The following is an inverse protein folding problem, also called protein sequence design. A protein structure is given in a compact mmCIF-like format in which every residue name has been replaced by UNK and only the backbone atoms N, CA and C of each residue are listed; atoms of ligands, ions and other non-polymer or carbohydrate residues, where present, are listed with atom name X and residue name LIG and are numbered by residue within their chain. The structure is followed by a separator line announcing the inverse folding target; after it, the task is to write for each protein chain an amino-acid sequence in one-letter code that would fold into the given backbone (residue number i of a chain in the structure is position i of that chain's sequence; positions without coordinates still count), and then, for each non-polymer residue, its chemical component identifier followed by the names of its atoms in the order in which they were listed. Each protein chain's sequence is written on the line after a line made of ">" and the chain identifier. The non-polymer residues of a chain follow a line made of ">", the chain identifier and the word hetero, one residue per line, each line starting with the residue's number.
data_IF_467017279555
#
_entry.id   IF_467017279555
#
_cell.length_a   1.000
_cell.length_b   1.000
_cell.length_c   1.000
_cell.angle_alpha   90.00
_cell.angle_beta   90.00
_cell.angle_gamma   90.00
#
_symmetry.space_group_name_H-M   'P 1'
#
loop_
_entity.id
_entity.type
_entity.pdbx_description
1 polymer ?
#
# COMPACT_ATOMS: atom_id res chain seq x y z
N UNK A 1 -1.30 -19.52 40.98
CA UNK A 1 0.23 -18.98 40.98
C UNK A 1 0.57 -19.68 38.98
N UNK A 2 0.35 -20.90 39.13
CA UNK A 2 0.58 -21.10 37.81
C UNK A 2 -0.06 -20.85 36.20
N UNK A 3 -1.09 -20.16 36.36
CA UNK A 3 -1.72 -19.60 35.37
C UNK A 3 -1.69 -18.50 34.89
N UNK A 4 -0.54 -17.78 35.88
CA UNK A 4 -0.76 -15.92 36.15
C UNK A 4 0.34 -15.88 35.38
N UNK A 5 1.52 -16.34 35.50
CA UNK A 5 2.90 -16.17 34.32
C UNK A 5 2.69 -16.50 32.74
N UNK A 6 1.93 -17.05 32.51
CA UNK A 6 1.59 -17.04 30.92
C UNK A 6 0.43 -16.93 30.42
N UNK A 7 -0.41 -15.80 31.39
CA UNK A 7 -0.75 -14.93 30.89
C UNK A 7 -0.46 -13.19 30.92
N UNK A 8 0.11 -13.22 31.80
CA UNK A 8 1.36 -11.98 31.84
C UNK A 8 2.37 -11.93 30.29
N UNK A 9 3.23 -13.01 30.42
CA UNK A 9 3.76 -13.60 29.09
C UNK A 9 3.25 -13.44 27.68
N UNK A 10 1.94 -13.30 27.87
CA UNK A 10 1.05 -13.74 26.49
C UNK A 10 0.97 -12.03 25.88
N UNK A 11 0.33 -11.09 27.35
CA UNK A 11 0.13 -10.03 26.63
C UNK A 11 1.33 -8.83 26.77
N UNK A 12 2.38 -9.30 27.36
CA UNK A 12 3.80 -8.67 26.68
C UNK A 12 4.20 -8.92 25.39
N UNK A 13 4.06 -10.51 24.69
CA UNK A 13 4.13 -10.91 23.39
C UNK A 13 3.01 -10.12 22.42
N UNK A 14 1.60 -9.89 22.92
CA UNK A 14 0.77 -8.88 21.70
C UNK A 14 1.22 -7.16 21.88
N UNK A 15 1.80 -7.08 23.10
CA UNK A 15 2.57 -5.98 22.92
C UNK A 15 3.98 -5.51 21.78
N UNK A 16 4.55 -6.61 21.89
CA UNK A 16 5.86 -6.70 20.87
C UNK A 16 5.36 -6.77 19.41
N UNK A 17 4.59 -7.69 19.07
CA UNK A 17 3.83 -8.08 17.96
C UNK A 17 3.41 -6.72 17.34
N UNK A 18 2.68 -5.92 17.80
CA UNK A 18 1.97 -4.72 17.38
C UNK A 18 3.39 -3.88 17.05
N UNK A 19 4.17 -3.67 17.70
CA UNK A 19 5.07 -2.76 17.66
C UNK A 19 6.58 -3.24 16.36
N UNK A 20 6.38 -4.57 16.26
CA UNK A 20 6.90 -5.30 14.63
C UNK A 20 6.14 -4.80 13.46
N UNK A 21 5.09 -4.68 13.68
CA UNK A 21 3.76 -4.86 12.68
C UNK A 21 3.78 -3.28 12.28
N UNK A 22 3.65 -2.77 12.82
CA UNK A 22 3.75 -0.56 12.93
C UNK A 22 5.15 -0.40 12.34
N UNK A 23 6.54 -0.96 12.53
CA UNK A 23 7.59 -0.39 12.40
C UNK A 23 7.61 -1.15 10.96
N UNK A 24 6.98 -2.32 10.25
CA UNK A 24 7.15 -2.87 9.30
C UNK A 24 6.59 -2.36 8.65
N UNK A 25 5.07 -1.51 8.69
CA UNK A 25 4.55 -1.22 8.06
C UNK A 25 5.02 0.19 7.51
N UNK A 26 5.64 0.90 8.83
CA UNK A 26 6.31 2.73 8.20
C UNK A 26 7.09 1.83 7.19
N UNK A 27 8.16 0.94 7.17
CA UNK A 27 9.40 0.73 5.54
C UNK A 27 7.89 0.29 4.57
N UNK A 28 7.22 -0.13 4.90
CA UNK A 28 6.64 -0.51 3.71
C UNK A 28 5.96 0.73 2.86
N UNK A 29 5.53 1.63 3.65
CA UNK A 29 4.49 3.08 2.99
C UNK A 29 5.22 3.45 2.36
N UNK A 30 6.46 4.39 2.29
CA UNK A 30 6.94 4.58 1.20
C UNK A 30 7.07 4.13 -0.19
N UNK A 31 7.21 2.76 -0.08
CA UNK A 31 7.57 1.67 -1.11
C UNK A 31 6.47 1.77 -1.72
N UNK A 32 5.27 1.69 -1.30
CA UNK A 32 3.76 1.43 -1.51
C UNK A 32 3.32 2.94 -2.20
N UNK A 33 3.76 4.23 -1.82
CA UNK A 33 3.84 4.94 -2.16
C UNK A 33 3.77 5.41 -3.49
N UNK A 34 5.76 4.97 -3.63
CA UNK A 34 6.47 4.83 -5.00
C UNK A 34 5.70 4.16 -6.09
N UNK A 35 5.02 2.51 -5.78
CA UNK A 35 4.60 2.32 -6.68
C UNK A 35 3.34 3.15 -6.79
N UNK A 36 2.39 3.10 -6.56
CA UNK A 36 1.32 3.86 -6.97
C UNK A 36 1.77 5.10 -7.77
N UNK A 37 2.72 5.81 -7.40
CA UNK A 37 2.91 7.15 -7.95
C UNK A 37 3.61 6.49 -9.46
N UNK A 38 4.93 5.29 -9.56
CA UNK A 38 5.11 4.82 -10.93
C UNK A 38 3.51 4.42 -11.88
N UNK A 39 3.08 3.77 -11.60
CA UNK A 39 1.56 3.32 -12.09
C UNK A 39 1.02 4.51 -13.10
N UNK A 40 0.64 5.77 -12.04
CA UNK A 40 0.36 7.08 -12.75
C UNK A 40 1.38 7.33 -13.72
N UNK A 41 2.70 7.83 -13.18
CA UNK A 41 3.75 8.07 -14.40
C UNK A 41 4.00 6.94 -15.65
N UNK A 42 3.87 5.84 -15.66
CA UNK A 42 3.52 5.17 -16.73
C UNK A 42 2.77 5.29 -17.56
N UNK A 43 1.79 5.76 -17.21
CA UNK A 43 0.15 5.96 -18.18
C UNK A 43 -0.03 7.45 -18.13
N UNK A 44 0.45 7.93 -17.64
CA UNK A 44 1.28 9.66 -18.53
C UNK A 44 2.09 9.50 -19.26
N UNK A 45 3.32 8.50 -19.28
CA UNK A 45 4.13 8.38 -20.82
C UNK A 45 3.86 8.13 -21.59
N UNK A 46 2.94 6.57 -21.33
CA UNK A 46 1.91 6.39 -22.54
C UNK A 46 1.26 6.99 -23.12
N UNK A 47 0.37 7.90 -22.60
CA UNK A 47 -0.50 8.52 -23.72
C UNK A 47 0.57 9.80 -24.34
N UNK A 48 1.84 10.25 -23.74
CA UNK A 48 2.66 11.05 -24.49
C UNK A 48 4.00 10.75 -25.70
N UNK A 49 3.96 9.17 -25.29
CA UNK A 49 4.38 8.74 -26.43
C UNK A 49 3.59 8.26 -27.61
N UNK A 50 2.39 7.74 -27.35
CA UNK A 50 1.54 7.54 -28.48
C UNK A 50 1.13 9.21 -28.88
N UNK A 51 1.27 9.69 -28.42
CA UNK A 51 1.31 11.44 -29.27
C UNK A 51 2.15 11.61 -29.94
N UNK A 52 3.44 11.37 -29.71
CA UNK A 52 4.62 11.32 -30.04
C UNK A 52 4.95 10.49 -31.39
N UNK A 53 4.15 9.36 -31.41
CA UNK A 53 4.20 8.13 -32.43
C UNK A 53 3.80 8.88 -33.88
N UNK A 54 3.92 8.07 -34.59
CA UNK A 54 3.45 7.98 -36.19
C UNK A 54 2.11 7.93 -36.68
N UNK A 55 1.43 7.19 -34.73
CA UNK A 55 0.01 7.14 -34.99
C UNK A 55 -0.72 8.68 -35.05
N UNK A 56 -0.12 9.55 -34.54
CA UNK A 56 -0.71 10.97 -34.19
C UNK A 56 0.39 11.78 -35.14
N UNK A 57 1.76 11.90 -35.46
CA UNK A 57 2.06 12.51 -35.77
C UNK A 57 2.37 12.13 -37.45
N UNK A 58 2.65 11.23 -38.40
CA UNK A 58 2.32 10.50 -39.06
C UNK A 58 1.27 10.93 -40.30
N UNK A 59 1.44 11.27 -41.38
CA UNK A 59 0.23 11.17 -42.49
C UNK A 59 -0.99 10.07 -42.65
N UNK A 60 -1.75 9.97 -41.95
CA UNK A 60 -2.58 8.38 -42.13
C UNK A 60 -2.96 8.50 -43.80
N UNK A 61 -3.64 7.19 -43.94
CA UNK A 61 -4.62 6.90 -45.49
C UNK A 61 -5.61 7.99 -45.32
N UNK A 62 -6.06 7.89 -47.00
CA UNK A 62 -7.34 8.66 -46.75
C UNK A 62 -8.45 8.02 -46.18
N UNK A 63 -8.56 6.76 -46.04
CA UNK A 63 -9.60 6.05 -45.35
C UNK A 63 -9.58 5.91 -43.95
N UNK A 64 -8.30 5.61 -43.52
CA UNK A 64 -8.31 5.42 -41.55
C UNK A 64 -8.62 7.32 -40.93
N UNK A 65 -8.32 8.18 -41.93
CA UNK A 65 -8.41 9.38 -41.41
C UNK A 65 -8.94 10.08 -39.97
N UNK A 66 -10.53 9.46 -39.79
CA UNK A 66 -11.24 9.73 -38.75
C UNK A 66 -10.89 9.32 -37.46
N UNK A 67 -10.47 7.75 -38.32
CA UNK A 67 -10.11 6.51 -36.79
C UNK A 67 -8.91 7.33 -35.78
N UNK A 68 -7.76 7.50 -37.04
CA UNK A 68 -6.47 8.06 -36.34
C UNK A 68 -6.64 9.56 -35.61
N UNK A 69 -7.49 10.35 -35.98
CA UNK A 69 -8.09 11.46 -35.72
C UNK A 69 -8.72 11.68 -33.74
N UNK A 70 -9.52 10.45 -34.12
CA UNK A 70 -10.62 10.16 -32.52
C UNK A 70 -9.17 9.61 -31.36
N UNK A 71 -8.56 8.58 -32.57
CA UNK A 71 -7.57 8.06 -30.99
C UNK A 71 -6.67 9.10 -30.63
N UNK A 72 -5.91 9.88 -31.39
CA UNK A 72 -5.57 10.65 -30.87
C UNK A 72 -5.66 12.22 -30.06
N UNK A 73 -6.90 12.35 -30.38
CA UNK A 73 -7.88 12.97 -29.26
C UNK A 73 -8.39 12.14 -28.03
N UNK A 74 -8.30 11.09 -27.68
CA UNK A 74 -8.11 10.50 -26.82
C UNK A 74 -6.94 10.25 -25.95
N UNK A 75 -5.94 9.99 -26.45
CA UNK A 75 -4.26 10.40 -26.27
C UNK A 75 -4.12 12.09 -25.34
N UNK A 76 -4.37 12.43 -25.97
CA UNK A 76 -4.41 14.11 -25.85
C UNK A 76 -5.47 14.16 -24.69
N UNK A 77 -6.93 13.53 -24.39
CA UNK A 77 -7.38 14.01 -23.45
C UNK A 77 -7.27 13.32 -22.25
N UNK A 78 -6.60 12.15 -22.23
CA UNK A 78 -5.56 11.10 -21.37
C UNK A 78 -4.75 12.06 -20.96
N UNK A 79 -3.24 12.42 -21.94
CA UNK A 79 -2.23 13.12 -21.19
C UNK A 79 -2.31 14.82 -20.32
N UNK A 80 -4.01 15.25 -21.10
CA UNK A 80 -4.33 16.77 -20.13
C UNK A 80 -4.72 15.99 -18.77
N UNK A 81 -5.47 15.25 -18.39
CA UNK A 81 -6.33 14.74 -17.30
C UNK A 81 -4.18 14.36 -16.01
N UNK A 82 -3.70 13.94 -16.49
CA UNK A 82 -2.66 13.86 -15.84
C UNK A 82 -1.37 14.69 -15.31
N UNK A 83 -1.49 16.37 -16.49
CA UNK A 83 -1.24 17.42 -16.69
C UNK A 83 -1.18 18.44 -15.47
N UNK A 84 -0.31 18.82 -14.55
CA UNK A 84 -0.08 19.24 -13.40
C UNK A 84 -0.50 18.80 -11.92
N UNK A 85 -0.90 17.78 -12.03
CA UNK A 85 -1.26 16.34 -11.27
C UNK A 85 -0.03 15.88 -10.04
N UNK A 86 -0.31 16.42 -8.85
CA UNK A 86 0.65 16.05 -7.83
C UNK A 86 0.21 14.77 -7.48
N UNK A 87 1.30 13.90 -8.04
CA UNK A 87 1.58 12.15 -8.06
C UNK A 87 1.21 11.73 -6.42
N UNK A 88 2.55 12.20 -5.80
CA UNK A 88 2.49 12.35 -4.32
C UNK A 88 1.47 11.89 -3.46
N UNK A 89 0.49 12.89 -3.93
CA UNK A 89 -0.88 12.95 -2.82
C UNK A 89 -2.04 11.21 -3.19
N UNK A 90 -1.42 10.89 -4.10
CA UNK A 90 -2.27 9.81 -4.51
C UNK A 90 -3.63 10.15 -5.12
N UNK A 91 -4.19 11.22 -5.90
CA UNK A 91 -5.37 11.23 -6.20
C UNK A 91 -6.22 10.09 -6.69
N UNK A 92 -7.61 10.20 -7.10
CA UNK A 92 -8.70 9.06 -7.30
C UNK A 92 -8.25 8.46 -8.35
N UNK A 93 -8.29 7.02 -8.96
CA UNK A 93 -8.10 6.64 -10.23
C UNK A 93 -9.40 7.41 -11.40
N UNK A 94 -10.87 7.85 -10.68
CA UNK A 94 -11.78 8.25 -11.28
C UNK A 94 -11.55 9.57 -11.92
N UNK A 95 -10.29 10.39 -11.58
CA UNK A 95 -10.37 11.76 -11.92
C UNK A 95 -9.43 11.65 -13.41
N UNK A 96 -8.69 10.59 -13.88
CA UNK A 96 -8.24 10.21 -14.99
C UNK A 96 -8.78 8.89 -15.74
N UNK A 97 -10.15 9.11 -15.52
CA UNK A 97 -11.05 7.84 -16.09
C UNK A 97 -11.25 8.91 -17.65
N UNK A 98 -10.93 8.63 -18.70
CA UNK A 98 -11.07 8.94 -20.23
C UNK A 98 -12.09 7.83 -20.75
N UNK A 99 -13.32 8.28 -21.31
CA UNK A 99 -14.25 7.49 -21.79
C UNK A 99 -13.46 6.88 -23.37
N UNK A 100 -13.11 5.90 -23.92
CA UNK A 100 -12.46 5.33 -24.61
C UNK A 100 -13.42 5.22 -26.29
N UNK A 101 -12.92 5.92 -27.61
CA UNK A 101 -13.46 5.88 -28.66
C UNK A 101 -13.87 4.08 -28.82
N UNK A 102 -15.31 4.04 -29.44
CA UNK A 102 -15.15 2.85 -30.47
C UNK A 102 -14.23 2.88 -31.66
N UNK A 103 -13.22 2.74 -31.37
CA UNK A 103 -11.94 2.33 -32.76
C UNK A 103 -11.08 1.40 -32.19
N UNK A 104 -10.74 0.46 -33.32
CA UNK A 104 -10.10 -0.25 -32.80
C UNK A 104 -8.61 -0.21 -33.13
N UNK A 105 -8.31 1.25 -33.07
CA UNK A 105 -6.97 1.47 -32.80
C UNK A 105 -6.51 1.96 -31.19
N UNK A 106 -7.46 2.18 -30.92
CA UNK A 106 -7.09 2.38 -29.20
C UNK A 106 -7.82 1.55 -28.20
N UNK A 107 -8.65 0.21 -28.86
CA UNK A 107 -9.15 -0.36 -27.88
C UNK A 107 -8.38 -1.22 -27.35
N UNK A 108 -7.31 -2.06 -27.63
CA UNK A 108 -6.10 -2.45 -26.76
C UNK A 108 -5.72 -1.97 -25.92
N UNK A 109 -5.17 -0.44 -26.01
CA UNK A 109 -4.68 0.96 -25.39
C UNK A 109 -5.51 1.35 -23.87
N UNK A 110 -6.92 1.66 -24.69
CA UNK A 110 -7.34 1.69 -23.53
C UNK A 110 -8.13 0.37 -22.47
N UNK A 111 -7.70 -0.80 -22.76
CA UNK A 111 -7.95 -2.19 -21.58
C UNK A 111 -6.81 -1.77 -21.34
N UNK A 112 -5.47 -1.61 -21.36
CA UNK A 112 -4.44 -1.30 -20.60
C UNK A 112 -4.23 0.08 -19.34
N UNK A 113 -4.47 1.32 -20.17
CA UNK A 113 -5.18 2.00 -19.19
C UNK A 113 -5.58 1.70 -18.60
N UNK A 114 -6.90 1.10 -18.64
CA UNK A 114 -7.95 1.04 -17.38
C UNK A 114 -7.28 0.02 -16.63
N UNK A 115 -6.83 -0.93 -16.95
CA UNK A 115 -5.94 -2.15 -16.14
C UNK A 115 -5.06 -1.59 -15.16
N UNK A 116 -4.04 -0.56 -16.11
CA UNK A 116 -3.38 0.05 -15.16
C UNK A 116 -4.56 1.21 -13.92
N UNK A 117 -5.11 1.66 -14.46
CA UNK A 117 -5.95 2.69 -13.14
C UNK A 117 -7.00 1.86 -12.11
N UNK A 118 -7.28 0.89 -12.47
CA UNK A 118 -7.42 -0.11 -11.46
C UNK A 118 -6.55 -1.20 -10.09
N UNK A 119 -5.19 -1.23 -11.35
CA UNK A 119 -3.97 -1.55 -10.75
C UNK A 119 -3.58 -0.23 -9.44
N UNK A 120 -3.33 0.58 -9.94
CA UNK A 120 -2.79 1.65 -9.17
C UNK A 120 -4.42 2.20 -7.88
N UNK A 121 -5.41 2.08 -8.15
CA UNK A 121 -6.58 2.17 -7.31
C UNK A 121 -6.26 0.85 -6.15
N UNK A 122 -5.63 -0.21 -6.31
CA UNK A 122 -5.62 -1.77 -5.62
C UNK A 122 -4.00 -1.15 -4.81
N UNK A 123 -3.47 -0.87 -5.53
CA UNK A 123 -2.10 -0.26 -4.41
C UNK A 123 -2.26 0.82 -3.77
N UNK A 124 -3.08 1.70 -4.40
CA UNK A 124 -3.61 3.06 -3.23
C UNK A 124 -4.52 2.39 -2.16
N UNK A 125 -5.35 1.51 -2.11
CA UNK A 125 -6.09 1.36 -1.13
C UNK A 125 -4.85 0.15 -0.33
N UNK A 126 -4.20 -0.08 -0.87
CA UNK A 126 -2.95 -1.17 0.21
C UNK A 126 -2.36 0.03 1.01
N UNK A 127 -1.61 0.82 0.13
CA UNK A 127 -1.28 1.70 0.83
C UNK A 127 -2.09 2.69 1.89
N UNK A 128 -3.36 3.03 1.95
CA UNK A 128 -4.23 3.53 3.29
C UNK A 128 -4.22 2.89 4.06
N UNK A 129 -4.53 1.02 3.62
CA UNK A 129 -4.51 -0.11 4.82
C UNK A 129 -3.23 0.00 5.61
N UNK A 130 -1.81 -0.01 5.07
CA UNK A 130 -0.74 0.46 5.31
C UNK A 130 -0.58 1.30 6.17
N UNK A 131 -0.79 2.58 6.33
CA UNK A 131 -0.99 3.62 6.87
C UNK A 131 -1.88 3.84 7.73
N UNK A 132 -2.80 3.20 7.84
CA UNK A 132 -3.73 2.60 9.07
C UNK A 132 -2.87 1.50 10.10
N UNK A 133 -2.37 0.96 9.41
CA UNK A 133 -1.78 -0.24 10.46
C UNK A 133 -0.31 0.46 10.89
N UNK A 134 0.34 1.90 10.45
CA UNK A 134 1.06 2.26 11.25
C UNK A 134 0.72 3.33 12.42
N UNK A 135 -0.89 3.80 12.39
CA UNK A 135 -1.22 4.45 13.55
C UNK A 135 -1.59 3.49 14.40
N UNK A 136 -0.45 3.69 15.80
CA UNK A 136 -1.17 2.53 16.54
C UNK A 136 -2.26 2.87 17.22
N UNK A 137 -3.16 1.81 17.64
CA UNK A 137 -3.89 1.96 18.08
C UNK A 137 -4.17 2.49 20.12
N UNK A 138 -4.94 3.33 20.18
CA UNK A 138 -4.22 3.92 21.82
C UNK A 138 -4.21 3.37 22.90
N UNK A 139 -5.20 1.85 22.69
CA UNK A 139 -4.94 0.74 23.53
C UNK A 139 -3.32 -0.42 23.07
N UNK A 140 -2.90 -0.20 22.13
CA UNK A 140 -1.86 -0.79 21.63
C UNK A 140 -0.41 0.24 21.95
N UNK A 141 -0.67 1.54 22.62
CA UNK A 141 0.49 1.66 22.89
C UNK A 141 0.50 1.88 24.48
N UNK A 142 -0.51 1.46 25.46
CA UNK A 142 -0.62 1.02 26.86
C UNK A 142 -0.26 0.37 26.87
N UNK A 143 -0.49 -1.17 25.64
CA UNK A 143 0.43 -2.76 25.88
C UNK A 143 1.98 -2.76 25.51
N UNK A 144 2.26 -1.70 24.62
CA UNK A 144 3.47 -1.63 24.31
C UNK A 144 4.50 -0.63 25.97
N UNK A 145 3.71 0.44 26.97
CA UNK A 145 4.50 1.10 27.45
C UNK A 145 4.49 0.01 28.54
N UNK A 146 3.78 -1.20 29.06
CA UNK A 146 3.11 -1.75 30.26
C UNK A 146 3.97 -3.44 29.54
N UNK A 147 4.10 -4.11 28.50
CA UNK A 147 4.68 -5.14 28.04
C UNK A 147 5.87 -5.36 28.60
N UNK A 148 7.05 -4.67 28.54
CA UNK A 148 8.21 -4.93 29.01
C UNK A 148 8.10 -5.24 30.67
N UNK A 149 7.33 -4.41 31.66
CA UNK A 149 7.09 -4.48 32.38
C UNK A 149 6.34 -6.28 33.28
N UNK A 150 5.64 -6.34 32.17
CA UNK A 150 4.47 -7.72 32.53
C UNK A 150 5.82 -9.05 32.09
N UNK A 151 6.52 -8.79 30.98
CA UNK A 151 7.63 -9.91 30.94
C UNK A 151 8.64 -10.03 32.28
N UNK A 152 9.06 -8.82 32.54
CA UNK A 152 10.39 -8.60 33.68
C UNK A 152 9.36 -9.71 35.34
N UNK A 153 8.20 -8.94 35.23
CA UNK A 153 7.48 -9.84 36.46
C UNK A 153 6.92 -11.57 36.20
N UNK A 154 6.70 -11.58 35.38
CA UNK A 154 6.11 -13.04 35.12
C UNK A 154 7.92 -13.99 35.13
N UNK A 155 9.21 -13.51 34.51
CA UNK A 155 10.11 -14.03 34.97
C UNK A 155 10.20 -14.17 36.61
N UNK A 156 10.28 -12.87 36.94
CA UNK A 156 10.93 -12.86 38.55
C UNK A 156 9.62 -13.72 38.97
N UNK A 157 8.49 -13.80 38.71
CA UNK A 157 7.15 -14.77 39.30
C UNK A 157 7.92 -15.97 39.22
N UNK A 158 8.36 -16.42 38.05
CA UNK A 158 8.59 -17.79 37.38
C UNK A 158 9.90 -18.28 38.52
N UNK A 159 11.00 -17.38 38.57
CA UNK A 159 12.13 -17.42 39.14
C UNK A 159 11.74 -17.22 40.38
N UNK A 160 11.46 -16.59 40.90
CA UNK A 160 10.74 -16.98 42.89
C UNK A 160 10.34 -18.34 43.24
N UNK A 161 9.36 -18.86 42.03
CA UNK A 161 8.39 -20.20 42.02
C UNK A 161 9.71 -21.03 42.32
N UNK A 162 10.07 -21.04 41.41
CA UNK A 162 10.88 -22.33 41.13
C UNK A 162 12.40 -22.21 42.40
N UNK A 163 12.81 -20.90 42.63
CA UNK A 163 13.81 -20.75 43.97
C UNK A 163 12.90 -21.51 45.61
N UNK A 164 11.79 -21.25 45.56
CA UNK A 164 11.17 -21.73 46.39
C UNK A 164 10.52 -22.87 46.75
N UNK A 165 10.41 -24.27 45.31
CA UNK A 165 10.90 -25.05 45.13
C UNK A 165 11.77 -26.14 45.57
N UNK A 166 12.63 -25.23 45.10
CA UNK A 166 14.38 -25.99 45.41
C UNK A 166 14.07 -25.53 47.08
N UNK A 167 14.24 -24.39 47.70
CA UNK A 167 14.28 -24.67 48.87
C UNK A 167 13.47 -25.27 49.44
N UNK A 168 12.40 -25.54 49.44
CA UNK A 168 11.58 -26.77 49.86
C UNK A 168 11.75 -28.72 49.74
N UNK A 169 12.57 -28.85 49.04
CA UNK A 169 13.10 -29.29 48.51
C UNK A 169 14.63 -29.94 48.90
N UNK A 170 14.79 -29.31 49.19
CA UNK A 170 16.27 -29.03 50.18
C UNK A 170 15.86 -29.28 51.64
N UNK A 171 15.22 -29.03 52.19
CA UNK A 171 14.69 -29.48 53.61
C UNK A 171 13.52 -30.04 53.85
N UNK A 172 13.28 -31.33 52.98
CA UNK A 172 12.69 -32.50 53.11
C UNK A 172 13.47 -33.52 53.72
#
# INVERSE_FOLDING_TARGET
>A
MDYLWPFLAGIGMLGAVSEIRAKVAGDWVETEQTRAVAILESVQQFSLDKLRSDTCTGQPSLDNHAQHHEACLWYLDTAITFKDVDFTLLPNASDFAVPAPSVSLVESDAVWVDGMLSQYEMQKNQYIKTREAQVKQPLESIFWYVSPYLVCFAIALRLTKVTAELKLDKCA
#
